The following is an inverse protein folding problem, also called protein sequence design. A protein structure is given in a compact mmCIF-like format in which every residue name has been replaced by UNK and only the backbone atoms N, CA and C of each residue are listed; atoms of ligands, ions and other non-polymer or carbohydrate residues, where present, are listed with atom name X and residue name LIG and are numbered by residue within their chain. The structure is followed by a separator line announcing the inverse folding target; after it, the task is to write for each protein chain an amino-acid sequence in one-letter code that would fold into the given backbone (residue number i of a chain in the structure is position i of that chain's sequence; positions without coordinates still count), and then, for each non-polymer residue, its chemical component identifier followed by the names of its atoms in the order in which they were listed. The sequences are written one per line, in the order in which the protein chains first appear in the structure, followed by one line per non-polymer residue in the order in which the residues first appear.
data_IF_362048648608
#
_entry.id   IF_362048648608
#
_cell.length_a   1.000
_cell.length_b   1.000
_cell.length_c   1.000
_cell.angle_alpha   90.00
_cell.angle_beta   90.00
_cell.angle_gamma   90.00
#
_symmetry.space_group_name_H-M   'P 1'
#
loop_
_entity.id
_entity.type
_entity.pdbx_description
1 polymer ?
#
# COMPACT_ATOMS: atom_id res chain seq x y z
N UNK A 1 -17.99 18.97 36.99
CA UNK A 1 -18.41 18.07 36.04
C UNK A 1 -18.61 19.73 34.59
N UNK A 2 -17.85 20.42 34.37
CA UNK A 2 -17.59 20.69 32.95
C UNK A 2 -16.12 20.39 32.17
N UNK A 3 -15.31 19.41 33.09
CA UNK A 3 -14.18 18.32 32.30
C UNK A 3 -14.90 17.48 31.40
N UNK A 4 -15.78 16.76 32.06
CA UNK A 4 -16.44 15.23 31.63
C UNK A 4 -17.50 16.16 30.29
N UNK A 5 -17.79 16.66 29.87
CA UNK A 5 -18.84 17.81 29.23
C UNK A 5 -17.63 18.09 27.89
N UNK A 6 -16.69 18.60 28.02
CA UNK A 6 -15.41 18.97 27.43
C UNK A 6 -15.14 18.25 26.98
N UNK A 7 -14.55 16.70 27.11
CA UNK A 7 -14.15 15.44 26.75
C UNK A 7 -15.02 14.67 25.73
N UNK A 8 -16.71 14.96 26.02
CA UNK A 8 -17.75 14.02 25.33
C UNK A 8 -18.06 14.87 23.87
N UNK A 9 -17.27 15.82 23.76
CA UNK A 9 -17.78 16.73 22.75
C UNK A 9 -16.64 16.95 21.69
N UNK A 10 -15.25 16.86 22.24
CA UNK A 10 -14.31 16.71 21.44
C UNK A 10 -14.21 15.11 20.76
N UNK A 11 -14.49 14.26 21.98
CA UNK A 11 -14.89 12.95 21.24
C UNK A 11 -15.71 12.91 20.05
N UNK A 12 -16.88 13.23 20.39
CA UNK A 12 -18.03 13.39 19.12
C UNK A 12 -17.21 13.94 18.19
N UNK A 13 -17.02 14.98 17.92
CA UNK A 13 -16.17 15.62 16.67
C UNK A 13 -15.13 14.52 15.91
N UNK A 14 -14.06 13.74 16.88
CA UNK A 14 -13.40 13.17 16.29
C UNK A 14 -13.71 11.98 15.90
N UNK A 15 -14.75 11.25 16.25
CA UNK A 15 -15.61 10.19 16.26
C UNK A 15 -16.26 10.89 14.72
N UNK A 16 -16.77 11.85 14.32
CA UNK A 16 -17.37 12.33 12.93
C UNK A 16 -16.00 12.29 11.77
N UNK A 17 -15.14 12.59 12.41
CA UNK A 17 -13.70 12.81 11.54
C UNK A 17 -12.98 11.22 10.98
N UNK A 18 -13.21 10.03 12.08
CA UNK A 18 -12.70 9.16 11.93
C UNK A 18 -13.62 8.53 10.98
N UNK A 19 -15.20 8.60 11.59
CA UNK A 19 -16.20 8.08 10.23
C UNK A 19 -16.16 8.12 8.57
N UNK A 20 -15.37 9.53 8.30
CA UNK A 20 -15.35 9.84 7.23
C UNK A 20 -14.04 9.69 6.81
N UNK A 21 -13.02 9.18 7.44
CA UNK A 21 -11.57 8.67 7.40
C UNK A 21 -11.70 7.21 6.70
N UNK A 22 -12.63 6.69 7.15
CA UNK A 22 -13.57 4.82 7.51
C UNK A 22 -13.93 5.02 5.98
N UNK A 23 -14.97 5.73 5.82
CA UNK A 23 -15.35 5.87 4.31
C UNK A 23 -14.61 6.18 3.15
N UNK A 24 -13.25 6.55 3.46
CA UNK A 24 -12.94 6.83 2.01
C UNK A 24 -12.61 5.33 0.91
N UNK A 25 -12.68 5.21 0.27
CA UNK A 25 -12.45 4.39 -0.72
C UNK A 25 -11.13 4.42 -1.14
N UNK A 26 -10.17 3.30 -0.88
CA UNK A 26 -8.67 3.12 -1.22
C UNK A 26 -8.52 2.14 -1.38
N UNK A 27 -8.56 1.34 -2.93
CA UNK A 27 -8.60 0.18 -3.28
C UNK A 27 -6.75 -0.17 -3.08
N UNK A 28 -6.76 -1.42 -2.79
CA UNK A 28 -5.37 -1.85 -2.68
C UNK A 28 -4.59 -2.95 -3.74
N UNK A 29 -5.97 -3.23 -4.47
CA UNK A 29 -5.70 -4.12 -5.68
C UNK A 29 -6.14 -3.58 -6.66
N UNK A 30 -6.22 -3.84 -8.07
CA UNK A 30 -7.41 -3.92 -9.11
C UNK A 30 -6.70 -4.59 -9.90
N UNK A 31 -7.82 -5.58 -10.72
CA UNK A 31 -7.62 -6.65 -11.95
C UNK A 31 -8.17 -6.30 -12.83
N UNK A 32 -7.84 -7.04 -14.22
CA UNK A 32 -8.74 -7.01 -15.20
C UNK A 32 -8.58 -8.20 -16.36
N UNK A 33 -9.00 -8.12 -17.66
CA UNK A 33 -8.90 -9.51 -18.23
C UNK A 33 -8.74 -8.66 -19.93
N UNK A 34 -7.58 -9.03 -20.91
CA UNK A 34 -7.77 -8.94 -22.19
C UNK A 34 -7.78 -9.79 -23.16
N UNK A 35 -7.99 -9.85 -24.20
CA UNK A 35 -7.78 -10.37 -24.97
C UNK A 35 -6.88 -10.12 -26.53
N UNK A 36 -5.87 -10.52 -26.38
CA UNK A 36 -4.82 -10.43 -27.27
C UNK A 36 -5.00 -11.11 -29.14
N UNK A 37 -4.28 -9.88 -29.88
CA UNK A 37 -4.58 -10.40 -31.49
C UNK A 37 -4.01 -11.22 -31.66
N UNK A 38 -2.61 -11.45 -30.73
CA UNK A 38 -2.02 -12.82 -31.14
C UNK A 38 -1.32 -13.27 -29.44
N UNK A 39 -0.99 -14.53 -29.08
CA UNK A 39 -0.88 -14.67 -28.08
C UNK A 39 0.83 -13.99 -27.07
N UNK A 40 0.61 -14.09 -25.91
CA UNK A 40 1.92 -13.84 -25.47
C UNK A 40 2.96 -14.84 -25.61
N UNK A 41 4.04 -14.27 -26.35
CA UNK A 41 4.88 -15.17 -27.00
C UNK A 41 6.33 -15.01 -26.21
N UNK A 42 6.79 -15.73 -25.60
CA UNK A 42 8.10 -15.65 -24.65
C UNK A 42 9.37 -16.42 -25.26
N UNK A 43 10.28 -15.26 -26.01
CA UNK A 43 11.21 -15.28 -26.67
C UNK A 43 12.35 -15.45 -25.82
N UNK A 44 13.77 -16.34 -25.84
CA UNK A 44 14.59 -17.23 -25.46
C UNK A 44 15.86 -16.73 -26.49
N UNK A 45 17.10 -16.33 -25.87
CA UNK A 45 18.90 -16.18 -26.52
C UNK A 45 18.84 -17.30 -27.48
N UNK A 46 18.30 -18.63 -27.35
CA UNK A 46 18.52 -19.61 -28.41
C UNK A 46 17.84 -19.71 -29.48
N UNK A 47 16.98 -18.30 -29.66
CA UNK A 47 15.72 -18.06 -30.91
C UNK A 47 14.25 -19.71 -30.71
N UNK A 48 14.37 -19.82 -29.16
CA UNK A 48 13.11 -20.67 -28.90
C UNK A 48 12.18 -19.48 -28.56
N UNK A 49 11.00 -19.56 -29.40
CA UNK A 49 9.66 -18.78 -28.92
C UNK A 49 8.80 -19.93 -28.68
N UNK A 50 8.06 -19.43 -27.70
CA UNK A 50 7.00 -20.06 -26.91
C UNK A 50 5.88 -19.35 -26.89
N UNK A 51 4.96 -19.64 -27.88
CA UNK A 51 3.28 -18.93 -27.55
C UNK A 51 2.47 -19.66 -26.65
N UNK A 52 1.87 -19.18 -25.54
CA UNK A 52 1.29 -19.23 -24.62
C UNK A 52 -0.61 -19.29 -24.81
N UNK A 53 -1.12 -20.16 -24.78
CA UNK A 53 -2.47 -20.22 -25.65
C UNK A 53 -2.66 -21.11 -24.38
N UNK A 54 -4.58 -21.16 -24.25
CA UNK A 54 -5.23 -21.75 -24.11
C UNK A 54 -5.25 -23.25 -24.62
N UNK A 55 -5.00 -24.60 -24.23
CA UNK A 55 -5.27 -25.93 -24.32
C UNK A 55 -6.52 -26.37 -24.54
N UNK A 56 -6.54 -27.60 -24.98
CA UNK A 56 -8.09 -28.09 -24.23
C UNK A 56 -7.97 -28.00 -23.15
N UNK A 57 -7.25 -29.00 -22.25
CA UNK A 57 -7.07 -29.72 -20.87
C UNK A 57 -5.49 -29.25 -20.83
N UNK A 58 -5.92 -29.85 -19.47
CA UNK A 58 -4.27 -29.28 -18.57
C UNK A 58 -3.23 -30.40 -18.71
N UNK A 59 -3.70 -31.82 -19.37
CA UNK A 59 -2.36 -32.61 -20.03
C UNK A 59 -2.25 -32.01 -21.60
N UNK A 60 -3.00 -31.38 -22.04
CA UNK A 60 -2.24 -30.95 -23.94
C UNK A 60 -1.21 -29.69 -23.40
N UNK A 61 -2.02 -29.21 -22.36
CA UNK A 61 -1.08 -27.83 -22.20
C UNK A 61 -0.13 -27.88 -21.33
N UNK A 62 0.62 -29.30 -20.38
CA UNK A 62 1.53 -29.61 -20.05
C UNK A 62 3.03 -30.00 -21.16
N UNK A 63 2.59 -30.71 -21.81
CA UNK A 63 2.82 -30.85 -23.12
C UNK A 63 3.72 -29.60 -23.51
N UNK A 64 2.43 -28.33 -24.39
CA UNK A 64 2.72 -27.70 -24.81
C UNK A 64 4.10 -26.88 -24.51
N UNK A 65 3.78 -26.70 -22.81
CA UNK A 65 4.71 -25.53 -22.46
C UNK A 65 6.29 -26.85 -21.50
N UNK A 66 5.93 -28.00 -21.73
CA UNK A 66 7.18 -28.26 -21.39
C UNK A 66 8.33 -27.97 -21.94
N UNK A 67 8.92 -27.08 -22.34
CA UNK A 67 10.34 -27.10 -22.71
C UNK A 67 10.25 -25.45 -22.00
N UNK A 68 8.94 -24.68 -21.82
CA UNK A 68 9.46 -23.53 -20.66
C UNK A 68 9.67 -23.92 -19.70
N UNK A 69 8.92 -24.88 -18.96
CA UNK A 69 9.24 -25.76 -17.27
C UNK A 69 10.76 -25.79 -17.14
N UNK A 70 11.19 -26.80 -18.76
CA UNK A 70 12.20 -27.04 -18.20
C UNK A 70 13.29 -26.27 -18.29
N UNK A 71 13.21 -24.94 -18.66
CA UNK A 71 13.65 -23.53 -18.49
C UNK A 71 13.90 -23.04 -17.36
N UNK A 72 13.01 -23.41 -15.83
CA UNK A 72 13.27 -22.70 -15.43
C UNK A 72 13.66 -23.38 -13.86
N UNK A 73 13.98 -22.51 -13.03
CA UNK A 73 14.67 -23.11 -11.95
C UNK A 73 13.75 -22.92 -10.49
N UNK A 74 13.98 -24.10 -9.56
CA UNK A 74 13.26 -23.68 -8.27
C UNK A 74 13.10 -22.27 -8.28
N UNK A 75 12.20 -21.48 -7.51
CA UNK A 75 11.88 -20.39 -7.40
C UNK A 75 12.01 -20.13 -5.60
N UNK A 76 13.16 -19.32 -5.64
CA UNK A 76 13.65 -18.94 -3.74
C UNK A 76 12.28 -18.02 -3.11
N UNK A 77 12.77 -18.35 -1.94
CA UNK A 77 12.01 -17.04 -1.32
C UNK A 77 12.98 -16.40 -0.28
N UNK A 78 12.59 -14.78 0.09
CA UNK A 78 13.34 -14.18 1.27
C UNK A 78 13.26 -14.55 2.57
N UNK A 79 14.34 -14.45 3.64
CA UNK A 79 14.33 -14.69 4.77
C UNK A 79 15.27 -13.86 5.47
N UNK A 80 15.05 -12.89 5.92
CA UNK A 80 15.52 -11.59 6.31
C UNK A 80 16.90 -11.42 5.00
N UNK A 81 18.03 -11.06 5.40
CA UNK A 81 18.86 -10.93 4.38
C UNK A 81 19.54 -12.28 3.48
N UNK A 82 18.48 -13.79 4.07
CA UNK A 82 18.83 -14.66 3.10
C UNK A 82 18.34 -15.10 2.39
N UNK A 83 18.71 -15.56 1.12
CA UNK A 83 17.85 -16.41 -0.34
C UNK A 83 17.53 -17.90 0.23
N UNK A 84 16.61 -18.24 0.19
CA UNK A 84 15.90 -19.69 0.69
C UNK A 84 15.30 -20.37 -0.11
N UNK A 85 15.11 -21.72 -0.34
CA UNK A 85 14.18 -22.73 -0.97
C UNK A 85 14.16 -23.84 0.15
N UNK A 86 12.16 -23.58 0.32
CA UNK A 86 12.14 -24.29 0.80
C UNK A 86 10.11 -24.61 0.20
N UNK A 87 9.87 -25.69 0.07
CA UNK A 87 8.80 -26.04 -0.72
C UNK A 87 7.37 -26.28 0.22
N UNK A 88 7.49 -25.54 1.73
CA UNK A 88 6.57 -26.03 2.31
C UNK A 88 6.26 -23.98 2.47
N UNK A 89 7.20 -23.18 2.00
CA UNK A 89 7.00 -22.09 2.19
C UNK A 89 6.25 -21.68 0.48
N UNK A 90 7.44 -22.07 -0.70
CA UNK A 90 7.24 -21.47 -2.11
C UNK A 90 7.38 -22.51 -2.54
N UNK A 91 6.15 -23.54 -3.39
CA UNK A 91 6.70 -24.34 -4.25
C UNK A 91 6.28 -23.94 -5.79
N UNK A 92 7.38 -23.51 -6.02
CA UNK A 92 7.38 -22.94 -7.69
C UNK A 92 8.22 -23.23 -8.26
N UNK A 93 8.19 -22.22 -9.82
CA UNK A 93 9.47 -22.68 -10.69
C UNK A 93 9.78 -20.83 -11.12
N UNK A 94 10.75 -20.57 -11.30
CA UNK A 94 10.92 -18.90 -11.76
C UNK A 94 12.19 -18.85 -13.04
N UNK A 95 12.39 -17.77 -13.39
CA UNK A 95 13.08 -17.39 -14.46
C UNK A 95 13.06 -15.82 -14.30
N UNK A 96 14.09 -15.32 -14.00
CA UNK A 96 14.35 -14.05 -13.77
C UNK A 96 14.56 -13.14 -14.87
N UNK A 97 13.96 -12.51 -15.51
CA UNK A 97 14.34 -11.80 -16.68
C UNK A 97 15.62 -10.97 -17.26
N UNK A 98 16.26 -10.75 -15.44
CA UNK A 98 17.68 -9.82 -15.21
C UNK A 98 18.85 -11.01 -16.18
N UNK A 99 19.39 -9.73 -17.04
CA UNK A 99 20.31 -10.48 -17.90
C UNK A 99 19.91 -11.12 -19.33
N UNK A 100 18.74 -10.75 -19.35
CA UNK A 100 17.97 -10.97 -20.63
C UNK A 100 17.66 -12.46 -21.13
N UNK A 101 17.48 -13.04 -19.78
CA UNK A 101 17.07 -14.79 -20.13
C UNK A 101 16.01 -14.77 -20.90
N UNK A 102 15.19 -14.62 -20.94
CA UNK A 102 13.60 -14.31 -21.71
C UNK A 102 13.18 -12.53 -22.14
N UNK A 103 12.42 -12.54 -23.23
CA UNK A 103 11.71 -11.40 -23.91
C UNK A 103 10.09 -11.93 -23.30
N UNK A 104 9.81 -10.83 -24.20
CA UNK A 104 7.91 -11.00 -24.52
C UNK A 104 7.60 -10.08 -25.70
N UNK A 105 6.69 -10.64 -26.30
CA UNK A 105 6.46 -10.48 -27.79
C UNK A 105 4.72 -10.12 -27.47
N UNK A 106 4.21 -9.59 -28.16
CA UNK A 106 3.08 -9.39 -28.24
C UNK A 106 1.94 -8.69 -27.07
N UNK A 107 2.77 -8.69 -26.20
CA UNK A 107 2.24 -7.75 -24.66
C UNK A 107 3.33 -7.05 -24.34
N UNK A 108 2.81 -5.86 -24.36
CA UNK A 108 3.15 -4.54 -23.14
C UNK A 108 2.25 -3.84 -22.54
N UNK A 109 2.41 -4.07 -21.19
CA UNK A 109 1.52 -3.18 -20.58
C UNK A 109 1.22 -1.95 -20.50
N UNK A 110 2.08 -0.88 -21.37
CA UNK A 110 1.99 0.50 -21.23
C UNK A 110 0.87 0.54 -22.55
N UNK A 111 1.21 0.05 -23.78
CA UNK A 111 0.21 -0.27 -24.99
C UNK A 111 -0.67 -0.97 -24.98
N UNK A 112 -1.27 -2.28 -23.91
CA UNK A 112 -2.10 -2.48 -23.62
C UNK A 112 -3.18 -1.58 -22.73
N UNK A 113 -2.88 -0.57 -22.38
CA UNK A 113 -3.09 0.12 -21.33
C UNK A 113 -3.28 -0.01 -20.48
N UNK A 114 -3.12 -1.11 -19.67
CA UNK A 114 -3.36 -2.26 -18.47
C UNK A 114 -2.64 -0.87 -17.22
N UNK A 115 -1.33 0.08 -17.52
CA UNK A 115 -0.37 0.87 -16.48
C UNK A 115 -1.52 1.84 -16.43
N UNK A 116 -2.25 2.29 -17.54
CA UNK A 116 -3.57 3.61 -17.32
C UNK A 116 -4.55 3.10 -16.47
N UNK A 117 -4.96 2.07 -16.36
CA UNK A 117 -6.24 1.61 -15.61
C UNK A 117 -5.48 1.36 -14.57
N UNK A 118 -4.40 0.80 -14.23
CA UNK A 118 -3.65 0.51 -12.68
C UNK A 118 -3.51 2.08 -12.14
N UNK A 119 -2.69 3.20 -12.74
CA UNK A 119 -2.84 4.33 -12.44
C UNK A 119 -4.03 4.96 -11.83
N UNK A 120 -5.30 4.73 -13.01
CA UNK A 120 -6.83 5.20 -11.98
C UNK A 120 -7.25 4.87 -11.02
N UNK A 121 -6.72 3.64 -11.27
CA UNK A 121 -7.67 2.87 -9.75
C UNK A 121 -6.98 2.90 -8.13
N UNK A 122 -5.78 2.82 -8.55
CA UNK A 122 -4.83 2.42 -7.24
C UNK A 122 -4.23 3.90 -6.71
N UNK A 123 -3.93 4.78 -7.96
CA UNK A 123 -3.38 5.89 -7.53
C UNK A 123 -3.44 7.10 -8.80
N UNK A 124 -4.92 7.42 -8.57
CA UNK A 124 -5.34 8.56 -9.95
C UNK A 124 -5.07 10.20 -9.29
N UNK A 125 -4.19 10.21 -8.53
CA UNK A 125 -3.68 11.95 -7.64
C UNK A 125 -2.11 11.74 -8.50
N UNK A 126 -1.66 11.03 -8.90
CA UNK A 126 -0.44 10.87 -9.36
C UNK A 126 -0.76 10.93 -11.21
N UNK A 127 -0.24 12.29 -11.69
CA UNK A 127 -0.26 12.50 -12.86
C UNK A 127 0.72 12.10 -14.08
N UNK A 128 1.71 11.63 -13.32
CA UNK A 128 2.58 11.14 -14.45
C UNK A 128 2.34 9.60 -14.51
N UNK A 129 2.66 9.21 -16.02
CA UNK A 129 2.34 7.97 -16.09
C UNK A 129 2.67 6.66 -15.73
N UNK A 130 2.67 5.63 -15.25
CA UNK A 130 3.27 4.36 -14.46
C UNK A 130 4.16 3.74 -15.56
N UNK A 131 5.13 3.21 -15.32
CA UNK A 131 6.07 2.39 -15.63
C UNK A 131 6.24 0.58 -15.47
N UNK A 132 6.69 -0.12 -16.25
CA UNK A 132 6.36 -1.42 -15.79
C UNK A 132 7.60 -2.55 -16.02
N UNK A 133 8.63 -2.68 -15.30
CA UNK A 133 9.83 -3.91 -15.44
C UNK A 133 9.68 -5.12 -15.27
N UNK A 134 9.63 -5.82 -16.20
CA UNK A 134 9.29 -7.39 -16.84
C UNK A 134 10.57 -7.71 -15.49
N UNK A 135 10.07 -8.36 -14.63
CA UNK A 135 10.94 -8.72 -13.40
C UNK A 135 11.27 -10.63 -13.25
N UNK A 136 9.89 -11.59 -13.69
CA UNK A 136 10.29 -12.58 -13.46
C UNK A 136 8.95 -13.13 -14.10
N UNK A 137 9.28 -14.76 -15.17
CA UNK A 137 8.06 -15.28 -15.01
C UNK A 137 8.07 -16.90 -14.17
N UNK A 138 6.63 -16.76 -13.35
CA UNK A 138 6.64 -17.61 -12.34
C UNK A 138 5.83 -19.39 -13.15
N UNK A 139 6.27 -20.20 -12.73
CA UNK A 139 5.46 -21.47 -12.95
C UNK A 139 4.87 -22.69 -11.81
N UNK A 140 3.84 -22.49 -11.29
CA UNK A 140 3.22 -23.19 -10.24
C UNK A 140 2.44 -24.48 -11.06
N UNK A 141 3.14 -25.42 -10.74
CA UNK A 141 2.61 -26.79 -11.49
C UNK A 141 2.08 -27.34 -9.93
N UNK A 142 1.26 -28.75 -10.18
CA UNK A 142 0.51 -29.58 -9.06
C UNK A 142 1.35 -29.62 -7.93
N UNK A 143 0.73 -29.05 -6.51
CA UNK A 143 1.24 -28.71 -5.33
C UNK A 143 2.13 -27.19 -5.09
N UNK A 144 2.20 -26.72 -6.34
CA UNK A 144 2.56 -25.62 -6.35
C UNK A 144 1.61 -24.45 -5.45
N UNK A 145 2.39 -23.65 -4.36
CA UNK A 145 1.63 -22.60 -3.67
C UNK A 145 3.19 -21.45 -3.19
N UNK A 146 2.36 -20.40 -2.73
CA UNK A 146 2.77 -19.36 -1.68
C UNK A 146 2.75 -18.89 -0.68
N UNK A 147 3.49 -18.88 0.64
CA UNK A 147 2.52 -18.84 1.66
C UNK A 147 2.51 -17.11 1.87
N UNK A 148 1.73 -16.49 2.29
CA UNK A 148 1.26 -15.32 2.41
C UNK A 148 2.70 -14.30 2.82
N UNK A 149 2.87 -13.35 2.17
CA UNK A 149 3.87 -12.55 1.68
C UNK A 149 3.64 -10.91 1.42
N UNK A 150 4.82 -10.10 1.79
CA UNK A 150 4.85 -8.93 0.81
C UNK A 150 6.08 -8.93 -0.12
N UNK A 151 6.09 -7.69 -0.70
CA UNK A 151 7.14 -7.46 -1.42
C UNK A 151 8.55 -7.46 -1.19
N UNK A 152 9.17 -7.64 -1.52
CA UNK A 152 10.42 -7.02 -1.41
C UNK A 152 10.76 -5.75 -1.88
N UNK A 153 10.92 -4.61 -1.32
CA UNK A 153 11.11 -3.19 -1.74
C UNK A 153 12.39 -3.06 -2.45
N UNK A 154 11.99 -3.06 -4.13
CA UNK A 154 12.97 -2.56 -4.84
C UNK A 154 13.37 -0.90 -5.42
N UNK A 155 14.25 -0.39 -4.81
CA UNK A 155 14.17 1.22 -5.71
C UNK A 155 13.24 2.03 -4.81
N UNK A 156 13.70 3.11 -4.69
CA UNK A 156 12.70 4.23 -4.55
C UNK A 156 11.35 4.55 -4.54
N UNK A 157 11.27 3.95 -6.02
CA UNK A 157 10.21 4.34 -6.95
C UNK A 157 8.84 3.42 -7.35
N UNK A 158 9.76 2.13 -6.80
CA UNK A 158 8.43 0.98 -6.52
C UNK A 158 6.84 1.06 -6.02
N UNK A 159 5.69 1.21 -6.88
CA UNK A 159 4.87 1.34 -7.00
C UNK A 159 3.82 0.50 -5.82
N UNK A 160 4.69 -0.93 -6.73
CA UNK A 160 3.91 -2.65 -6.39
C UNK A 160 4.02 -3.17 -7.45
N UNK A 161 3.21 -4.42 -7.59
CA UNK A 161 3.72 -5.64 -8.54
C UNK A 161 2.06 -5.63 -9.09
N UNK A 162 2.26 -5.85 -10.69
CA UNK A 162 1.67 -6.63 -11.33
C UNK A 162 1.43 -7.86 -11.82
N UNK A 163 0.59 -8.72 -11.76
CA UNK A 163 0.92 -10.11 -12.18
C UNK A 163 0.05 -10.56 -13.39
N UNK A 164 0.95 -10.81 -14.69
CA UNK A 164 -0.35 -11.39 -15.70
C UNK A 164 -1.06 -12.65 -15.55
N UNK A 165 -1.52 -13.31 -15.48
CA UNK A 165 -1.84 -14.83 -15.60
C UNK A 165 -1.92 -14.85 -17.15
N UNK A 166 -0.90 -16.19 -17.63
CA UNK A 166 -1.15 -16.40 -19.38
C UNK A 166 -1.74 -17.61 -19.25
N UNK A 167 -2.62 -18.08 -20.07
CA UNK A 167 -4.35 -18.21 -20.36
C UNK A 167 -3.41 -19.96 -20.55
N UNK A 168 -3.04 -20.29 -19.86
CA UNK A 168 -2.34 -22.08 -19.33
C UNK A 168 -3.02 -22.53 -18.35
N UNK A 169 -3.94 -24.12 -18.80
CA UNK A 169 -4.36 -23.96 -17.92
C UNK A 169 -4.04 -24.93 -16.67
N UNK A 170 -5.18 -24.22 -15.52
CA UNK A 170 -4.78 -25.00 -14.60
C UNK A 170 -6.39 -25.25 -13.59
N UNK A 171 -5.88 -25.91 -12.09
CA UNK A 171 -7.42 -25.70 -11.03
C UNK A 171 -6.94 -25.33 -9.68
N UNK A 172 -7.60 -24.78 -9.23
CA UNK A 172 -7.37 -23.86 -7.92
C UNK A 172 -5.81 -22.93 -8.41
N UNK A 173 -5.26 -22.62 -7.14
CA UNK A 173 -4.43 -21.71 -7.29
C UNK A 173 -4.60 -20.43 -7.17
N UNK A 174 -5.71 -19.68 -6.55
CA UNK A 174 -5.89 -18.82 -6.42
C UNK A 174 -5.01 -18.07 -5.68
N UNK A 175 -5.26 -16.17 -6.64
CA UNK A 175 -4.17 -15.37 -5.99
C UNK A 175 -5.04 -14.82 -4.71
N UNK A 176 -4.52 -14.43 -3.79
CA UNK A 176 -5.01 -13.92 -3.24
C UNK A 176 -4.54 -12.50 -2.31
N UNK A 177 -4.66 -11.05 -2.94
CA UNK A 177 -4.24 -10.14 -1.78
C UNK A 177 -5.08 -9.78 -0.98
N UNK A 178 -4.16 -9.04 0.58
CA UNK A 178 -4.91 -8.92 1.77
C UNK A 178 -4.19 -7.77 2.34
N UNK A 179 -5.33 -6.64 2.80
CA UNK A 179 -4.99 -5.29 3.35
C UNK A 179 -5.92 -5.11 4.53
N UNK A 180 -5.09 -5.18 5.55
CA UNK A 180 -6.11 -4.42 6.40
C UNK A 180 -6.90 -5.56 6.77
N UNK A 181 -7.53 -6.85 7.22
CA UNK A 181 -8.01 -7.71 7.34
C UNK A 181 -9.21 -7.94 5.89
N UNK A 182 -8.93 -6.93 5.15
CA UNK A 182 -9.94 -7.42 3.77
C UNK A 182 -9.09 -8.17 2.74
N UNK A 183 -10.50 -9.22 1.96
CA UNK A 183 -9.05 -9.97 1.22
C UNK A 183 -10.18 -9.60 -0.17
N UNK A 184 -9.11 -9.30 -1.47
CA UNK A 184 -9.49 -9.55 -2.93
C UNK A 184 -8.67 -11.40 -3.61
N UNK A 185 -10.04 -12.12 -3.75
CA UNK A 185 -9.50 -12.72 -4.63
C UNK A 185 -9.62 -13.43 -5.61
N UNK A 186 -8.24 -13.51 -6.79
CA UNK A 186 -8.85 -13.30 -8.29
C UNK A 186 -8.32 -15.04 -8.37
N UNK A 187 -9.74 -15.67 -8.35
CA UNK A 187 -10.00 -17.21 -9.55
C UNK A 187 -9.40 -17.33 -10.81
N UNK A 188 -8.27 -17.30 -11.36
CA UNK A 188 -8.19 -17.42 -12.64
C UNK A 188 -8.13 -18.61 -13.07
N UNK A 189 -8.18 -19.55 -12.50
CA UNK A 189 -7.99 -21.09 -12.73
C UNK A 189 -9.41 -21.59 -13.75
N UNK A 190 -10.49 -21.42 -12.73
CA UNK A 190 -12.11 -21.49 -13.07
C UNK A 190 -12.08 -20.63 -14.52
N UNK A 191 -11.75 -18.93 -14.52
CA UNK A 191 -11.83 -17.89 -15.26
C UNK A 191 -11.27 -18.64 -16.79
N UNK A 192 -10.14 -19.40 -16.76
CA UNK A 192 -9.41 -19.79 -18.17
C UNK A 192 -9.84 -20.83 -18.53
N UNK A 193 -10.25 -21.99 -17.37
CA UNK A 193 -10.94 -22.63 -18.19
C UNK A 193 -12.25 -22.44 -18.83
N UNK A 194 -12.89 -21.77 -18.49
CA UNK A 194 -14.59 -21.61 -18.90
C UNK A 194 -14.26 -20.36 -20.73
N UNK A 195 -13.42 -19.96 -20.44
CA UNK A 195 -13.17 -19.18 -21.44
C UNK A 195 -13.15 -19.01 -23.12
N UNK A 196 -13.65 -18.43 -24.22
CA UNK A 196 -13.86 -19.20 -25.61
C UNK A 196 -12.70 -18.20 -25.71
N UNK A 197 -11.56 -17.31 -25.79
CA UNK A 197 -10.67 -16.67 -26.49
C UNK A 197 -9.94 -17.27 -25.82
N UNK A 198 -8.81 -18.50 -26.54
CA UNK A 198 -7.40 -18.98 -26.55
C UNK A 198 -6.02 -18.47 -25.59
N UNK A 199 -6.48 -17.15 -26.25
CA UNK A 199 -5.47 -16.06 -26.08
C UNK A 199 -5.78 -14.74 -24.68
N UNK A 200 -7.25 -14.57 -24.13
CA UNK A 200 -7.24 -14.19 -23.20
C UNK A 200 -6.26 -14.21 -21.82
N UNK A 201 -5.69 -12.97 -21.53
CA UNK A 201 -4.87 -12.69 -20.62
C UNK A 201 -6.23 -12.23 -19.23
N UNK A 202 -5.29 -13.16 -17.94
CA UNK A 202 -5.88 -12.28 -16.96
C UNK A 202 -5.01 -11.84 -15.87
N UNK A 203 -5.48 -10.46 -15.48
CA UNK A 203 -3.97 -9.88 -14.78
C UNK A 203 -4.62 -8.97 -13.20
N UNK A 204 -3.77 -9.06 -12.20
CA UNK A 204 -3.73 -8.07 -11.47
C UNK A 204 -2.80 -7.09 -10.69
N UNK A 205 -2.71 -6.29 -10.00
CA UNK A 205 -1.59 -5.49 -9.82
C UNK A 205 -2.31 -4.85 -8.46
N UNK A 206 -0.89 -4.68 -7.44
CA UNK A 206 -1.20 -4.34 -6.28
C UNK A 206 0.12 -3.69 -5.29
N UNK A 207 -0.12 -2.47 -4.52
CA UNK A 207 0.84 -2.48 -4.05
C UNK A 207 1.72 -3.21 -3.22
N UNK A 208 3.35 -2.66 -3.39
CA UNK A 208 3.99 -3.89 -2.79
C UNK A 208 3.77 -4.10 -1.25
N UNK A 209 3.31 -3.19 -0.41
CA UNK A 209 3.07 -3.39 1.47
C UNK A 209 1.97 -4.50 1.70
N UNK A 210 1.02 -5.09 0.56
CA UNK A 210 0.26 -5.89 0.85
C UNK A 210 0.15 -7.28 1.13
N UNK A 211 -0.26 -8.20 1.95
CA UNK A 211 0.01 -9.25 2.14
C UNK A 211 -0.69 -9.83 0.57
N UNK A 212 0.24 -11.06 0.58
CA UNK A 212 -0.25 -12.24 -0.69
C UNK A 212 0.18 -13.03 -1.04
N UNK A 213 -0.47 -14.55 -1.78
CA UNK A 213 -0.70 -15.29 -1.80
C UNK A 213 -0.95 -16.08 -2.90
N UNK A 214 -0.34 -16.94 -3.10
CA UNK A 214 -0.74 -18.16 -4.32
C UNK A 214 -1.15 -19.40 -3.50
N UNK A 215 -2.41 -19.80 -3.55
CA UNK A 215 -3.30 -20.38 -3.40
C UNK A 215 -2.56 -22.11 -3.89
N UNK A 216 -2.89 -23.50 -3.30
CA UNK A 216 -2.41 -24.58 -3.73
C UNK A 216 -3.25 -24.58 -5.01
N UNK A 217 -2.29 -25.41 -6.34
CA UNK A 217 -2.45 -25.18 -7.31
C UNK A 217 -2.84 -26.96 -7.18
N UNK A 218 -3.67 -27.45 -8.02
CA UNK A 218 -4.38 -28.70 -7.34
C UNK A 218 -4.41 -30.02 -9.21
N UNK A 219 -4.26 -28.97 -9.91
CA UNK A 219 -3.70 -29.60 -12.13
C UNK A 219 -3.51 -28.76 -12.71
N UNK A 220 -2.73 -29.07 -13.66
CA UNK A 220 -2.03 -28.14 -14.80
C UNK A 220 -1.03 -27.44 -14.26
N UNK A 221 -0.90 -26.33 -14.81
CA UNK A 221 0.48 -25.50 -14.67
C UNK A 221 -0.33 -23.76 -14.80
N UNK A 222 0.12 -23.00 -13.59
CA UNK A 222 -0.30 -21.61 -13.87
C UNK A 222 0.95 -20.82 -13.96
N UNK A 223 0.57 -20.20 -15.32
CA UNK A 223 2.04 -19.31 -15.67
C UNK A 223 1.42 -18.18 -15.32
N UNK A 224 2.85 -17.09 -14.69
CA UNK A 224 2.36 -15.61 -14.87
C UNK A 224 3.61 -15.13 -15.53
N UNK A 225 3.70 -14.18 -15.70
CA UNK A 225 5.01 -12.75 -15.67
C UNK A 225 4.30 -11.57 -15.04
N UNK A 226 5.34 -11.11 -14.13
CA UNK A 226 5.30 -10.24 -12.93
C UNK A 226 6.24 -9.22 -13.55
N UNK A 227 5.88 -8.31 -13.02
CA UNK A 227 6.32 -6.61 -13.71
C UNK A 227 6.51 -6.01 -12.31
N UNK A 228 7.66 -5.50 -12.01
CA UNK A 228 7.38 -4.20 -10.93
C UNK A 228 6.62 -2.67 -11.22
N UNK A 229 5.75 -2.16 -10.73
CA UNK A 229 5.22 -1.13 -11.29
C UNK A 229 6.05 0.01 -10.38
N UNK A 230 6.37 0.77 -11.70
CA UNK A 230 7.25 1.99 -10.78
C UNK A 230 7.07 3.47 -11.13
N UNK A 231 6.57 4.27 -10.72
CA UNK A 231 6.41 6.07 -10.72
C UNK A 231 7.20 6.22 -11.53
N UNK A 232 6.45 6.65 -12.26
CA UNK A 232 7.44 8.26 -14.01
C UNK A 232 7.99 8.83 -13.05
N UNK A 233 9.33 8.88 -13.46
CA UNK A 233 10.22 10.14 -13.09
C UNK A 233 10.12 11.22 -13.90
N UNK A 234 9.32 12.13 -13.42
CA UNK A 234 9.17 13.78 -14.62
C UNK A 234 9.25 13.57 -15.66
N UNK A 235 7.54 13.41 -15.89
CA UNK A 235 7.40 13.68 -17.70
C UNK A 235 6.01 14.54 -17.67
N UNK A 236 6.33 15.60 -18.85
CA UNK A 236 5.48 16.80 -18.38
C UNK A 236 3.60 17.05 -18.45
N UNK A 237 3.87 17.81 -17.51
CA UNK A 237 2.38 17.81 -16.73
C UNK A 237 1.35 18.01 -17.67
N UNK A 238 1.00 16.79 -18.11
CA UNK A 238 -0.80 16.31 -18.66
C UNK A 238 -1.77 16.76 -17.29
N UNK A 239 -2.55 17.80 -17.31
CA UNK A 239 -3.84 18.13 -16.82
C UNK A 239 -4.94 16.89 -16.66
N UNK A 240 -5.50 15.92 -16.17
CA UNK A 240 -6.79 15.65 -16.19
C UNK A 240 -7.87 15.86 -15.47
N UNK A 241 -9.27 15.83 -15.20
CA UNK A 241 -10.07 16.45 -14.44
C UNK A 241 -10.48 14.28 -13.78
N UNK A 242 -9.95 14.68 -12.31
CA UNK A 242 -10.43 13.53 -11.36
C UNK A 242 -11.92 14.10 -10.70
N UNK A 243 -13.03 13.91 -11.33
CA UNK A 243 -14.36 14.46 -10.80
C UNK A 243 -15.15 13.73 -9.83
N UNK A 244 -14.22 12.41 -9.43
CA UNK A 244 -14.81 11.56 -8.65
C UNK A 244 -14.07 11.28 -7.25
N UNK A 245 -12.54 11.55 -7.28
CA UNK A 245 -12.38 11.89 -5.72
C UNK A 245 -12.38 13.26 -5.40
N UNK A 246 -12.39 14.72 -6.05
CA UNK A 246 -13.13 15.69 -5.31
C UNK A 246 -14.24 15.59 -4.50
N UNK A 247 -15.43 14.53 -4.72
CA UNK A 247 -16.57 14.45 -4.06
C UNK A 247 -16.15 13.70 -2.48
N UNK A 248 -15.48 12.65 -2.46
CA UNK A 248 -15.41 11.86 -1.20
C UNK A 248 -14.23 12.89 -0.29
N UNK A 249 -12.97 13.17 -0.70
CA UNK A 249 -12.10 14.41 -0.47
C UNK A 249 -12.73 15.62 0.63
N UNK A 250 -14.02 15.78 0.20
CA UNK A 250 -15.17 16.69 0.29
C UNK A 250 -15.37 16.44 1.84
N UNK A 251 -15.77 15.21 2.23
CA UNK A 251 -16.52 15.49 3.68
C UNK A 251 -15.41 14.91 4.59
N UNK A 252 -13.89 14.50 4.37
CA UNK A 252 -12.81 14.80 5.65
C UNK A 252 -12.55 16.30 5.42
N UNK A 253 -12.49 16.74 4.45
CA UNK A 253 -12.46 18.46 4.59
C UNK A 253 -13.32 18.74 5.20
N UNK A 254 -14.46 18.57 5.22
CA UNK A 254 -15.56 19.51 5.96
C UNK A 254 -15.74 19.05 7.79
N UNK A 255 -15.40 17.65 7.61
CA UNK A 255 -15.03 17.32 9.38
C UNK A 255 -13.86 17.77 10.12
N UNK A 256 -12.52 17.85 9.24
CA UNK A 256 -11.36 18.76 9.62
C UNK A 256 -12.12 20.32 9.55
N UNK A 257 -12.76 20.71 8.92
CA UNK A 257 -12.91 22.13 9.13
C UNK A 257 -13.76 22.26 10.34
N UNK A 258 -15.36 21.24 10.37
CA UNK A 258 -15.73 21.58 11.55
C UNK A 258 -14.99 21.69 13.25
N UNK A 259 -13.99 20.91 12.56
CA UNK A 259 -12.72 20.90 13.65
C UNK A 259 -12.35 22.06 13.91
N UNK A 260 -11.34 23.02 12.91
CA UNK A 260 -11.16 23.91 13.36
C UNK A 260 -11.19 25.02 13.31
N UNK A 261 -12.85 25.29 13.37
CA UNK A 261 -14.01 26.08 13.82
C UNK A 261 -14.29 26.28 15.12
N UNK A 262 -14.28 24.61 15.76
CA UNK A 262 -14.64 24.96 17.33
C UNK A 262 -13.52 24.94 17.81
N UNK A 263 -13.66 26.25 18.98
CA UNK A 263 -12.91 27.25 19.56
C UNK A 263 -12.40 26.44 21.06
N UNK A 264 -13.43 25.30 21.38
CA UNK A 264 -12.71 24.25 22.30
C UNK A 264 -11.82 23.30 22.20
N UNK A 265 -11.62 22.89 20.67
CA UNK A 265 -10.92 21.27 20.21
C UNK A 265 -9.39 21.99 20.13
N UNK A 266 -9.05 21.70 20.97
CA UNK A 266 -7.29 21.98 20.84
C UNK A 266 -6.99 23.50 21.03
N UNK A 267 -7.17 24.26 22.21
CA UNK A 267 -7.43 25.70 22.14
C UNK A 267 -6.19 26.06 21.77
N UNK A 268 -5.15 25.61 22.47
CA UNK A 268 -4.21 25.84 22.75
C UNK A 268 -3.09 25.82 21.32
N UNK A 269 -3.52 25.17 20.68
CA UNK A 269 -3.16 24.21 19.41
C UNK A 269 -2.41 22.60 20.11
N UNK A 270 -2.00 21.15 18.95
CA UNK A 270 -2.04 20.42 18.92
C UNK A 270 -1.07 19.88 17.81
N UNK A 271 -1.20 18.67 18.07
CA UNK A 271 -1.15 17.60 16.60
C UNK A 271 -2.14 16.62 16.59
N UNK A 272 -2.88 16.92 15.41
CA UNK A 272 -4.01 15.58 15.06
C UNK A 272 -2.54 14.13 14.30
N UNK A 273 -3.32 12.97 15.13
CA UNK A 273 -2.61 11.52 14.17
C UNK A 273 -3.20 10.88 13.71
N UNK A 274 -2.93 10.47 12.58
CA UNK A 274 -3.65 9.40 11.49
C UNK A 274 -2.70 7.99 11.12
N UNK A 275 -3.10 7.09 11.49
CA UNK A 275 -2.22 5.76 11.09
C UNK A 275 -2.75 5.71 10.04
N UNK A 276 -1.92 5.22 9.85
CA UNK A 276 -1.58 5.06 7.72
C UNK A 276 -2.26 3.82 7.66
N UNK A 277 -2.59 3.84 6.52
CA UNK A 277 -3.05 2.19 5.77
C UNK A 277 -2.19 1.41 5.28
N UNK A 278 -1.24 2.01 4.82
CA UNK A 278 -0.12 1.64 4.51
C UNK A 278 1.25 1.65 5.01
N UNK A 279 2.50 0.51 4.22
CA UNK A 279 3.91 0.94 4.72
C UNK A 279 4.46 1.52 3.80
N UNK A 280 5.03 2.55 4.30
CA UNK A 280 6.09 2.73 3.57
C UNK A 280 7.90 2.47 3.93
N UNK A 281 8.60 2.74 2.52
CA UNK A 281 10.00 2.00 2.32
C UNK A 281 10.86 3.55 2.10
N UNK A 282 11.87 3.51 2.35
CA UNK A 282 12.94 4.68 1.53
C UNK A 282 12.73 5.19 0.71
N UNK A 283 11.65 5.83 0.09
CA UNK A 283 12.02 7.13 -0.42
C UNK A 283 12.71 8.05 -0.15
N UNK A 284 13.72 8.97 -0.77
CA UNK A 284 14.59 9.84 -0.76
C UNK A 284 13.30 11.10 -0.06
N UNK A 285 12.56 11.22 -0.31
CA UNK A 285 11.45 11.97 0.29
C UNK A 285 11.18 11.90 1.41
N UNK A 286 11.17 10.57 2.04
CA UNK A 286 11.24 10.28 3.66
C UNK A 286 12.41 10.16 4.37
N UNK A 287 13.88 10.08 3.94
CA UNK A 287 14.66 9.57 4.60
C UNK A 287 15.12 11.01 5.55
N UNK A 288 14.70 12.15 4.94
CA UNK A 288 15.13 13.34 6.34
C UNK A 288 14.28 13.12 7.68
N UNK A 289 15.20 14.17 8.17
CA UNK A 289 14.35 14.64 9.64
C UNK A 289 13.21 14.86 9.44
N UNK A 290 11.88 14.13 10.51
CA UNK A 290 10.27 14.78 10.04
C UNK A 290 10.49 16.13 9.80
N UNK A 291 9.94 16.72 8.63
CA UNK A 291 9.53 17.76 8.29
C UNK A 291 8.49 17.92 7.64
N UNK A 292 7.65 19.06 7.21
CA UNK A 292 5.99 19.17 6.92
C UNK A 292 6.37 18.86 5.41
N UNK A 293 5.23 17.80 4.90
CA UNK A 293 5.60 17.00 3.49
C UNK A 293 5.45 18.25 2.65
N UNK A 294 6.24 18.48 1.52
CA UNK A 294 5.97 19.29 0.49
C UNK A 294 4.77 18.54 -0.74
N UNK A 295 3.76 19.44 -1.55
CA UNK A 295 2.71 18.81 -1.73
C UNK A 295 3.56 17.99 -3.27
N UNK A 296 4.34 18.21 -3.70
CA UNK A 296 5.33 16.21 -4.62
C UNK A 296 5.59 15.62 -3.71
N UNK A 297 5.74 15.52 -2.36
CA UNK A 297 6.07 14.56 -1.84
C UNK A 297 4.92 13.54 -1.09
N UNK A 298 3.56 14.43 -0.79
CA UNK A 298 2.31 13.72 -0.70
C UNK A 298 1.56 13.34 -1.93
N UNK A 299 2.35 12.80 -2.99
CA UNK A 299 1.59 12.27 -3.95
C UNK A 299 2.33 10.67 -4.12
N UNK A 300 3.28 11.23 -2.95
CA UNK A 300 3.85 9.49 -2.65
C UNK A 300 3.11 8.40 -1.88
N UNK A 301 2.07 9.51 -1.00
CA UNK A 301 1.39 8.10 -0.24
C UNK A 301 0.15 7.27 -1.02
N UNK A 302 -0.14 6.50 -0.43
CA UNK A 302 -0.80 5.32 -1.24
C UNK A 302 -2.33 5.73 -0.73
N UNK A 303 -3.57 5.30 -0.99
CA UNK A 303 -4.90 5.58 -1.24
C UNK A 303 -5.36 5.90 0.00
N UNK A 304 -5.88 5.66 0.90
CA UNK A 304 -6.22 6.77 2.03
C UNK A 304 -5.52 7.83 3.19
N UNK A 305 -4.13 7.37 3.02
CA UNK A 305 -3.12 7.95 3.29
C UNK A 305 -2.61 9.43 2.73
N UNK A 306 -2.62 9.20 1.21
CA UNK A 306 -2.67 10.52 0.65
C UNK A 306 -3.94 11.39 0.81
N UNK A 307 -5.30 10.86 0.62
CA UNK A 307 -6.63 11.46 0.47
C UNK A 307 -6.89 12.14 2.00
N UNK A 308 -6.22 11.82 3.16
CA UNK A 308 -6.20 12.49 4.13
C UNK A 308 -5.32 13.44 4.40
N UNK A 309 -4.00 13.17 3.38
CA UNK A 309 -2.84 14.20 3.64
C UNK A 309 -3.13 15.26 2.75
N UNK A 310 -4.01 14.94 2.06
CA UNK A 310 -4.24 16.41 0.57
C UNK A 310 -5.36 16.87 1.14
N UNK A 311 -6.38 16.23 1.70
CA UNK A 311 -7.17 17.16 2.52
C UNK A 311 -7.36 17.83 4.00
N UNK A 312 -6.28 17.89 4.57
CA UNK A 312 -5.21 18.37 5.83
C UNK A 312 -4.61 19.64 4.69
N UNK A 313 -3.84 19.30 4.03
CA UNK A 313 -2.98 20.23 3.31
C UNK A 313 -4.00 21.41 2.73
N UNK A 314 -5.33 20.48 1.84
CA UNK A 314 -6.45 21.88 1.62
C UNK A 314 -7.25 22.43 2.37
N UNK A 315 -6.92 22.38 3.61
CA UNK A 315 -7.50 22.80 4.82
C UNK A 315 -6.46 23.68 5.78
N UNK A 316 -5.14 24.18 5.13
CA UNK A 316 -3.90 25.31 5.29
C UNK A 316 -3.27 24.21 6.11
N UNK A 317 -3.13 23.05 6.66
CA UNK A 317 -2.62 22.66 7.93
C UNK A 317 -1.43 21.54 7.10
N UNK A 318 0.06 21.45 8.07
CA UNK A 318 0.96 20.97 8.06
C UNK A 318 0.44 19.59 8.46
N UNK A 319 1.58 18.89 7.09
CA UNK A 319 1.45 17.36 7.24
C UNK A 319 2.49 17.25 7.40
N UNK A 320 3.07 16.13 8.82
CA UNK A 320 4.35 15.67 8.18
C UNK A 320 4.32 14.03 8.69
N UNK A 321 5.05 13.17 7.82
CA UNK A 321 4.68 11.69 7.99
C UNK A 321 5.84 10.90 9.03
N UNK A 322 5.61 10.73 9.65
CA UNK A 322 6.15 10.52 10.92
C UNK A 322 6.19 8.75 10.80
N UNK A 323 7.49 7.77 11.11
CA UNK A 323 8.41 6.78 11.38
C UNK A 323 7.53 6.22 12.62
N UNK A 324 7.27 5.02 13.06
CA UNK A 324 6.82 4.24 13.76
C UNK A 324 7.09 2.99 13.65
N UNK A 325 8.12 2.25 14.71
CA UNK A 325 8.06 0.73 15.07
C UNK A 325 7.49 0.50 16.65
N UNK A 326 7.31 -0.79 16.48
CA UNK A 326 6.44 -1.33 17.58
C UNK A 326 7.29 -2.61 18.15
N UNK A 327 7.69 -3.03 18.73
CA UNK A 327 8.52 -4.16 19.63
C UNK A 327 6.90 -5.38 19.77
N UNK A 328 7.49 -6.37 19.44
CA UNK A 328 6.38 -7.37 19.53
C UNK A 328 6.37 -8.36 21.38
N UNK A 329 7.16 -7.80 22.02
CA UNK A 329 7.66 -8.71 22.56
C UNK A 329 7.35 -7.61 24.33
N UNK A 330 7.73 -6.16 24.20
CA UNK A 330 7.75 -5.39 25.88
C UNK A 330 6.40 -4.48 24.92
N UNK A 331 6.18 -4.40 24.31
CA UNK A 331 4.41 -3.39 23.89
C UNK A 331 5.52 -1.97 23.68
N UNK A 332 6.62 -1.76 23.33
CA UNK A 332 6.94 -0.52 23.28
C UNK A 332 6.93 0.44 22.37
N UNK A 333 6.38 1.35 21.92
CA UNK A 333 6.72 1.93 20.85
C UNK A 333 7.45 2.73 20.98
N UNK A 334 8.49 3.16 19.31
CA UNK A 334 9.10 4.10 19.49
C UNK A 334 8.69 5.04 18.11
N UNK A 335 8.80 6.05 18.31
CA UNK A 335 8.63 7.17 17.19
C UNK A 335 10.22 7.03 16.94
N UNK A 336 10.63 7.49 15.51
CA UNK A 336 12.34 7.42 14.94
C UNK A 336 11.93 9.00 14.01
N UNK A 337 13.15 9.61 13.97
CA UNK A 337 13.49 10.88 13.88
C UNK A 337 13.72 10.93 12.39
N UNK A 338 13.53 9.85 11.72
CA UNK A 338 13.94 9.66 10.42
C UNK A 338 13.66 8.20 9.82
N UNK A 339 13.06 7.87 8.73
CA UNK A 339 13.50 6.61 8.51
C UNK A 339 14.87 6.02 8.41
N UNK A 340 15.24 5.02 8.95
CA UNK A 340 16.24 4.14 9.16
C UNK A 340 17.11 4.18 7.81
N UNK A 341 18.40 5.09 7.92
CA UNK A 341 19.30 4.94 7.07
C UNK A 341 20.04 3.41 6.76
N UNK A 342 21.30 3.72 5.85
CA UNK A 342 21.46 1.96 5.14
C UNK A 342 22.36 1.56 6.53
N UNK A 343 23.13 2.53 7.25
CA UNK A 343 23.99 2.30 8.09
C UNK A 343 23.87 1.51 9.04
N UNK A 344 22.29 2.52 9.92
CA UNK A 344 21.17 2.16 11.01
C UNK A 344 20.64 0.70 10.97
N UNK A 345 20.33 0.35 9.48
CA UNK A 345 19.45 -1.00 8.98
C UNK A 345 20.82 -2.13 9.20
N UNK A 346 22.11 -1.51 8.86
CA UNK A 346 22.99 -2.55 8.20
C UNK A 346 23.40 -3.30 10.04
N UNK A 347 23.42 -2.15 11.30
CA UNK A 347 23.49 -2.41 12.85
C UNK A 347 22.21 -3.12 13.56
N UNK A 348 21.21 -3.76 12.69
CA UNK A 348 20.02 -4.06 13.14
C UNK A 348 20.58 -5.21 12.99
N UNK A 349 20.35 -6.15 13.80
CA UNK A 349 20.51 -7.96 14.18
C UNK A 349 19.31 -8.51 13.89
N UNK A 350 19.15 -9.88 13.85
CA UNK A 350 17.54 -10.79 13.46
C UNK A 350 17.06 -10.98 14.95
N UNK A 351 17.94 -11.08 16.18
CA UNK A 351 17.18 -10.75 17.63
C UNK A 351 17.88 -9.86 18.16
N UNK A 352 17.42 -8.54 18.57
CA UNK A 352 18.29 -7.39 18.79
C UNK A 352 17.10 -7.27 20.49
N UNK A 353 18.01 -7.15 21.61
CA UNK A 353 17.75 -6.34 22.68
C UNK A 353 16.88 -5.10 22.48
N UNK A 354 15.60 -4.49 22.83
CA UNK A 354 15.04 -3.38 22.50
C UNK A 354 16.21 -1.85 23.05
N UNK A 355 16.88 -2.01 24.12
CA UNK A 355 17.86 -1.04 24.11
C UNK A 355 18.89 -1.29 23.30
N UNK A 356 19.29 -2.21 22.71
CA UNK A 356 20.45 -2.30 21.39
C UNK A 356 19.67 -1.78 20.39
N UNK A 357 18.40 -1.67 19.99
CA UNK A 357 17.48 -0.92 19.08
C UNK A 357 17.54 0.18 18.86
N UNK A 358 17.19 0.81 20.42
CA UNK A 358 17.20 2.34 20.83
C UNK A 358 18.38 3.04 20.45
N UNK A 359 19.47 2.22 20.62
CA UNK A 359 20.83 3.12 20.60
C UNK A 359 21.31 3.04 18.93
N UNK A 360 21.09 1.88 18.03
CA UNK A 360 20.60 1.43 16.72
C UNK A 360 19.89 2.41 15.50
N UNK A 361 19.09 2.36 16.20
CA UNK A 361 18.29 3.89 15.22
C UNK A 361 17.90 5.14 15.55
N UNK A 362 17.92 5.87 15.31
CA UNK A 362 17.59 7.68 15.80
C UNK A 362 15.91 7.45 16.13
N UNK A 363 15.52 7.31 17.60
CA UNK A 363 14.85 7.11 17.89
C UNK A 363 14.53 8.34 18.42
N UNK A 364 13.30 8.88 18.85
CA UNK A 364 12.98 10.21 19.18
C UNK A 364 12.46 10.41 20.11
N UNK A 365 11.47 9.41 20.45
CA UNK A 365 10.57 9.20 21.91
C UNK A 365 10.25 7.62 22.21
N UNK A 366 10.11 6.85 23.28
CA UNK A 366 9.62 5.61 23.10
C UNK A 366 8.52 5.80 23.85
N UNK A 367 7.27 4.49 24.15
CA UNK A 367 6.24 4.86 25.74
C UNK A 367 6.08 3.26 25.08
N UNK A 368 5.73 2.86 26.59
CA UNK A 368 4.76 0.93 26.27
C UNK A 368 3.15 1.62 25.91
N UNK A 369 3.23 2.71 25.84
CA UNK A 369 1.29 3.64 25.23
C UNK A 369 2.06 4.58 24.45
N UNK A 370 1.35 4.09 23.04
CA UNK A 370 1.28 4.73 22.02
C UNK A 370 0.85 6.25 22.21
N UNK A 371 -0.33 6.08 23.11
CA UNK A 371 -0.93 7.27 23.43
C UNK A 371 -0.16 8.52 24.09
N UNK A 372 1.16 8.37 24.70
CA UNK A 372 1.33 9.11 25.12
C UNK A 372 3.12 10.40 24.33
N UNK A 373 2.84 9.96 23.01
CA UNK A 373 3.28 10.55 22.09
C UNK A 373 3.20 12.18 21.99
N UNK A 374 1.76 12.67 23.10
CA UNK A 374 1.36 14.43 23.35
C UNK A 374 1.17 14.35 21.69
N UNK A 375 -0.11 13.63 21.14
CA UNK A 375 -0.81 13.62 20.23
C UNK A 375 -2.60 12.88 20.25
N UNK A 376 -2.77 13.86 19.41
CA UNK A 376 -4.71 13.22 19.39
C UNK A 376 -4.61 12.70 18.32
N UNK A 377 -5.24 11.09 18.54
CA UNK A 377 -4.94 10.10 17.93
C UNK A 377 -6.82 10.05 16.95
N UNK A 378 -6.80 10.09 15.99
CA UNK A 378 -8.27 9.92 15.49
C UNK A 378 -9.04 8.63 15.39
N UNK A 379 -7.74 7.27 14.69
CA UNK A 379 -7.76 6.24 15.01
C UNK A 379 -7.03 5.96 16.48
N UNK A 380 -7.06 4.78 16.94
CA UNK A 380 -6.38 4.36 18.05
C UNK A 380 -5.02 4.17 17.71
N UNK A 381 -4.09 4.13 17.81
CA UNK A 381 -2.65 4.35 17.87
C UNK A 381 -2.16 2.84 17.32
N UNK A 382 -1.59 2.56 16.66
CA UNK A 382 -0.59 1.01 16.18
C UNK A 382 -0.37 0.85 17.75
N UNK A 383 -1.26 -0.18 18.40
CA UNK A 383 -1.01 -0.84 19.61
C UNK A 383 -0.73 -2.47 19.32
N UNK A 384 0.30 -3.44 20.06
CA UNK A 384 0.08 -4.72 20.08
C UNK A 384 -0.93 -5.08 20.88
N UNK A 385 -1.71 -5.79 20.58
CA UNK A 385 -2.73 -6.63 22.19
C UNK A 385 -2.87 -7.92 21.43
N UNK A 386 -1.86 -9.05 21.83
CA UNK A 386 -1.97 -9.94 22.28
C UNK A 386 -2.65 -11.57 20.64
N UNK A 387 -1.53 -12.13 20.09
CA UNK A 387 -2.09 -13.22 19.05
C UNK A 387 -2.26 -12.77 17.79
N UNK A 388 -1.09 -12.84 16.41
CA UNK A 388 -1.27 -12.80 15.40
C UNK A 388 -1.75 -13.99 15.38
N UNK A 389 -3.31 -14.06 14.94
CA UNK A 389 -3.75 -15.09 14.40
C UNK A 389 -3.62 -15.28 12.82
N UNK A 390 -2.30 -14.92 12.77
CA UNK A 390 -1.93 -15.38 10.91
C UNK A 390 -1.83 -16.95 10.79
N UNK A 391 -1.81 -17.73 11.77
CA UNK A 391 -1.88 -19.51 11.27
C UNK A 391 -2.93 -19.60 12.06
N UNK A 392 -3.63 -20.58 11.37
CA UNK A 392 -4.56 -21.64 12.25
C UNK A 392 -3.62 -22.64 12.13
N UNK A 393 -2.85 -23.01 13.86
CA UNK A 393 -2.23 -23.79 14.29
C UNK A 393 -2.94 -25.31 13.64
N UNK A 394 -2.21 -26.24 12.72
CA UNK A 394 -2.73 -27.13 13.11
C UNK A 394 -2.63 -27.97 13.94
N UNK A 395 -3.09 -27.96 15.10
CA UNK A 395 -2.97 -28.44 16.50
C UNK A 395 -4.54 -28.71 17.14
N UNK A 396 -4.87 -30.12 17.04
CA UNK A 396 -5.82 -30.41 17.51
C UNK A 396 -7.08 -29.48 18.09
N UNK A 397 -8.72 -29.69 17.28
CA UNK A 397 -9.98 -29.49 18.37
C UNK A 397 -10.03 -29.05 19.53
N UNK A 398 -10.03 -27.63 19.45
CA UNK A 398 -10.60 -26.67 20.21
C UNK A 398 -11.08 -25.72 19.54
N UNK A 399 -12.66 -25.35 19.17
CA UNK A 399 -12.71 -24.27 18.81
C UNK A 399 -12.64 -22.97 19.65
N UNK A 400 -12.22 -21.92 19.59
CA UNK A 400 -12.86 -20.49 20.50
C UNK A 400 -13.45 -19.91 19.05
N UNK A 401 -14.26 -19.52 19.30
CA UNK A 401 -15.18 -18.98 18.56
C UNK A 401 -14.75 -17.24 18.59
N UNK A 402 -14.26 -16.88 17.24
CA UNK A 402 -14.15 -15.49 17.21
C UNK A 402 -15.14 -14.69 16.83
N UNK A 403 -15.01 -13.28 17.69
CA UNK A 403 -15.97 -12.35 18.45
C UNK A 403 -16.12 -11.54 17.09
N UNK A 404 -17.13 -11.35 16.16
CA UNK A 404 -17.49 -10.77 14.94
C UNK A 404 -17.44 -8.95 14.94
N UNK A 405 -17.60 -8.84 16.37
CA UNK A 405 -17.95 -7.51 16.95
C UNK A 405 -16.39 -6.67 16.85
N UNK A 406 -15.30 -7.03 16.85
CA UNK A 406 -13.75 -7.14 17.27
C UNK A 406 -13.44 -6.25 15.98
N UNK A 407 -13.11 -4.99 16.41
CA UNK A 407 -12.71 -3.97 15.38
C UNK A 407 -11.23 -4.55 14.39
N UNK A 408 -11.41 -4.70 12.80
CA UNK A 408 -10.82 -5.30 12.38
C UNK A 408 -8.82 -4.21 12.71
N UNK A 409 -8.82 -3.74 13.18
CA UNK A 409 -7.63 -2.40 13.67
C UNK A 409 -6.76 -3.84 14.47
N UNK A 410 -7.93 -4.93 15.54
CA UNK A 410 -7.12 -5.34 16.54
C UNK A 410 -6.23 -6.90 15.97
N UNK A 411 -6.46 -7.05 14.61
CA UNK A 411 -5.65 -7.93 14.23
C UNK A 411 -4.66 -7.39 13.17
N UNK A 412 -4.38 -6.09 13.27
CA UNK A 412 -3.43 -5.41 12.45
C UNK A 412 -2.05 -5.56 13.49
N UNK A 413 -0.71 -5.31 12.46
CA UNK A 413 0.16 -4.89 12.51
C UNK A 413 1.20 -5.17 13.99
N UNK A 414 1.88 -6.22 13.60
CA UNK A 414 3.34 -6.15 13.93
C UNK A 414 3.95 -5.32 13.13
N UNK A 415 4.22 -4.42 13.47
CA UNK A 415 5.59 -3.34 12.48
C UNK A 415 6.66 -4.42 11.88
N UNK A 416 6.64 -5.32 10.98
CA UNK A 416 7.51 -6.15 10.98
C UNK A 416 9.10 -5.43 10.30
N UNK A 417 9.48 -5.48 11.72
CA UNK A 417 11.02 -6.29 12.11
C UNK A 417 10.01 -7.60 12.03
N UNK A 418 10.52 -8.61 11.11
CA UNK A 418 9.87 -9.78 10.62
C UNK A 418 11.17 -10.63 11.80
N UNK A 419 10.90 -10.95 13.18
CA UNK A 419 12.14 -12.11 13.35
C UNK A 419 12.16 -13.38 12.60
N UNK A 420 10.83 -13.26 12.32
CA UNK A 420 11.22 -14.47 10.53
C UNK A 420 12.15 -13.85 9.64
N UNK A 421 12.41 -12.82 9.40
CA UNK A 421 12.86 -12.00 8.13
C UNK A 421 12.26 -11.77 7.13
N UNK A 422 10.96 -12.74 7.27
CA UNK A 422 10.46 -13.37 5.80
C UNK A 422 9.81 -11.99 4.58
N UNK A 423 10.55 -12.25 3.63
CA UNK A 423 10.35 -10.61 2.73
C UNK A 423 10.38 -11.68 1.11
N UNK A 424 9.21 -11.27 0.50
CA UNK A 424 9.15 -11.49 -0.60
C UNK A 424 9.52 -12.89 -1.64
N UNK A 425 10.07 -12.63 -2.59
CA UNK A 425 10.71 -13.30 -3.47
C UNK A 425 12.21 -13.87 -2.85
N UNK A 426 13.26 -13.33 -2.17
CA UNK A 426 14.46 -12.96 -2.34
C UNK A 426 14.92 -12.18 -0.96
N UNK A 427 15.86 -12.42 -0.71
CA UNK A 427 16.33 -11.71 0.48
C UNK A 427 16.96 -10.45 -0.30
N UNK A 428 17.21 -9.15 0.84
CA UNK A 428 17.99 -7.99 0.10
C UNK A 428 18.40 -7.73 1.50
N UNK A 429 19.40 -6.82 0.98
CA UNK A 429 19.85 -5.60 2.10
C UNK A 429 18.76 -4.84 2.78
N UNK A 430 17.82 -5.20 3.82
CA UNK A 430 17.01 -4.67 4.59
C UNK A 430 16.53 -3.68 4.38
N UNK A 431 15.41 -3.34 3.64
CA UNK A 431 14.82 -2.36 3.20
C UNK A 431 13.31 -2.99 3.84
N UNK A 432 13.32 -2.45 4.71
CA UNK A 432 11.91 -2.37 5.73
C UNK A 432 11.07 -1.47 5.27
N UNK A 433 9.86 -1.84 4.89
CA UNK A 433 7.94 -1.64 5.33
C UNK A 433 8.13 -1.01 6.55
N UNK A 434 7.92 0.49 6.56
CA UNK A 434 7.93 1.19 8.14
C UNK A 434 6.64 1.62 8.36
N UNK A 435 6.27 0.93 9.51
CA UNK A 435 4.63 1.80 9.68
C UNK A 435 4.69 3.49 10.21
N UNK A 436 3.73 4.10 9.57
CA UNK A 436 4.15 5.61 9.67
C UNK A 436 2.44 5.69 10.41
N UNK A 437 2.42 7.40 10.48
CA UNK A 437 1.41 8.42 10.90
C UNK A 437 1.35 9.78 10.49
N UNK A 438 0.45 10.04 10.29
CA UNK A 438 0.54 11.76 9.52
C UNK A 438 0.25 12.23 10.59
N UNK A 439 1.33 13.42 11.28
CA UNK A 439 1.20 14.37 12.33
C UNK A 439 0.56 15.46 11.58
N UNK A 440 -0.65 15.74 11.99
CA UNK A 440 -1.32 16.91 11.10
C UNK A 440 -1.04 18.38 12.12
N UNK A 441 -0.44 19.17 12.24
CA UNK A 441 -0.37 20.22 13.01
C UNK A 441 -1.59 21.25 13.30
N UNK A 442 -2.26 21.34 14.37
CA UNK A 442 -3.41 21.89 14.40
C UNK A 442 -2.91 23.56 15.14
N UNK A 443 -3.30 24.30 14.73
CA UNK A 443 -2.59 25.81 15.39
C UNK A 443 -3.88 26.04 16.41
N UNK A 444 -2.95 26.93 17.31
CA UNK A 444 -4.11 27.88 18.41
C UNK A 444 -5.41 28.53 17.78
N UNK A 445 -6.17 28.11 18.56
CA UNK A 445 -7.91 29.08 18.09
C UNK A 445 -7.22 30.33 17.66
N UNK A 446 -7.79 31.11 16.54
CA UNK A 446 -7.60 32.47 16.39
C UNK A 446 -6.21 32.56 15.18
N UNK A 447 -5.65 31.34 15.03
CA UNK A 447 -3.99 31.33 14.58
C UNK A 447 -4.10 30.49 13.33
N UNK A 448 -2.96 31.02 12.23
CA UNK A 448 -3.16 30.13 11.27
C UNK A 448 -4.69 29.87 10.33
N UNK A 449 -5.17 28.79 9.81
CA UNK A 449 -5.97 28.08 9.54
C UNK A 449 -7.71 28.59 10.35
N UNK A 450 -6.90 28.53 11.46
CA UNK A 450 -8.35 29.21 12.02
C UNK A 450 -8.52 30.75 12.40
N UNK A 451 -7.46 31.42 11.59
CA UNK A 451 -8.07 32.70 11.67
C UNK A 451 -9.15 33.13 11.21
N UNK A 452 -10.00 33.94 11.97
CA UNK A 452 -11.03 35.03 11.20
C UNK A 452 -10.80 35.22 10.11
N UNK A 453 -11.36 34.94 8.75
CA UNK A 453 -10.95 36.00 7.51
C UNK A 453 -11.57 37.25 8.04
N UNK A 454 -11.02 38.53 8.26
CA UNK A 454 -12.03 39.53 8.32
C UNK A 454 -12.39 40.29 6.85
N UNK A 455 -13.24 39.46 5.92
CA UNK A 455 -14.04 40.05 5.10
C UNK A 455 -14.19 41.42 5.50
N UNK A 456 -13.31 42.41 4.78
CA UNK A 456 -13.62 44.25 5.26
C UNK A 456 -15.24 44.48 4.67
N UNK A 457 -15.62 44.84 5.57
CA UNK A 457 -17.22 45.25 5.31
C UNK A 457 -16.90 46.27 3.92
N UNK A 458 -17.60 46.07 2.77
CA UNK A 458 -17.64 46.77 1.35
C UNK A 458 -18.09 47.84 2.17
N UNK A 459 -16.57 48.91 1.56
CA UNK A 459 -16.95 50.53 1.41
C UNK A 459 -17.94 50.97 0.62
N UNK A 460 -19.19 51.01 0.77
CA UNK A 460 -19.91 51.32 -0.34
C UNK A 460 -20.03 53.24 0.08
N UNK A 461 -19.15 53.31 -1.34
CA UNK A 461 -19.01 54.78 -2.18
C UNK A 461 -20.01 55.56 -1.56
N UNK A 462 -20.04 56.43 -0.97
CA UNK A 462 -21.18 57.80 -0.97
C UNK A 462 -20.26 58.19 -2.02
N UNK A 463 -21.39 58.29 -2.69
CA UNK A 463 -20.97 59.16 -4.00
C UNK A 463 -22.38 59.92 -4.09
N UNK A 464 -22.76 61.41 -4.10
CA UNK A 464 -23.41 62.26 -4.60
C UNK A 464 -24.90 62.44 -4.06
N UNK A 465 -24.70 63.54 -2.96
CA UNK A 465 -25.79 64.45 -2.74
C UNK A 465 -25.85 64.85 -4.11
N UNK A 466 -26.75 65.31 -5.12
CA UNK A 466 -26.89 66.63 -5.82
C UNK A 466 -27.72 67.25 -5.39
N UNK A 467 -27.74 68.72 -5.19
CA UNK A 467 -28.43 69.77 -5.20
C UNK A 467 -28.91 69.97 -6.38
N UNK A 468 -30.20 70.81 -6.08
CA UNK A 468 -31.21 71.14 -7.15
C UNK A 468 -30.93 72.38 -7.49
N UNK A 469 -30.82 72.85 -9.00
CA UNK A 469 -30.46 74.31 -9.12
C UNK A 469 -31.38 75.52 -8.84
N UNK A 470 -31.47 76.10 -9.11
CA UNK A 470 -32.37 77.82 -9.17
C UNK A 470 -31.63 78.15 -10.01
N UNK A 471 -32.89 78.96 -11.50
CA UNK A 471 -32.84 79.84 -12.26
C UNK A 471 -31.24 80.07 -13.26
#
# INVERSE_FOLDING_TARGET
MASAGKTKHERALLEGLRHAVHGLRAPFTCGGTLVLEQPVTLCFPDNTQVPVLRAKDTFEQGQLLRSLVERCAPAAFGMGRKTGYDRAVRDALQMKAEGGAFSVLHFDPVAAGVLEQIRHELVPHVPEPLTAELYALNVYATGGHFVPHKDTPRGSDMLGTLVVCLPAQFSNGAFVVKHRGVFQTYDWGHAIREQAEPTRIHWAAFFGDVDHQIERVWGGLRVTLTYLIRRGTNAARSAMPGGDLVALNTLVRQKLRDLLDDRRFLAEGGTLAFPCAHLYHQDAGFQRKQRPLPRQTVSALKGRDHAVAAAAMAAGLKVTLCPYMTETCADETWQLDHFPTRHERAALGDQMDPTDLENALAVRASSEDARDFDVVWVDPPPHFNAQPTMYPKITDRRAHSVDPDLPALMHLHACEYSATGYFGNEGSDIDLYIYCALHVAIPPYGEGARAVTRTEPSRVSSSARRRPGQM
#
